data_IF_793989190005
#
_entry.id   IF_793989190005
#
_cell.length_a   1.000
_cell.length_b   1.000
_cell.length_c   1.000
_cell.angle_alpha   90.00
_cell.angle_beta   90.00
_cell.angle_gamma   90.00
#
_symmetry.space_group_name_H-M   'P 1'
#
loop_
_entity.id
_entity.type
_entity.pdbx_description
1 polymer ?
#
# COMPACT_ATOMS: atom_id res chain seq x y z
N UNK A 1 0.77 -30.21 -25.04
CA UNK A 1 0.33 -29.13 -23.70
C UNK A 1 0.84 -27.96 -24.50
N UNK A 2 0.46 -26.96 -24.79
CA UNK A 2 0.42 -25.53 -24.67
C UNK A 2 0.43 -24.55 -23.56
N UNK A 3 1.85 -24.10 -23.22
CA UNK A 3 1.89 -23.54 -21.74
C UNK A 3 0.92 -22.52 -22.08
N UNK A 4 -0.13 -22.75 -20.55
CA UNK A 4 -0.53 -21.37 -20.07
C UNK A 4 0.09 -20.01 -19.88
N UNK A 5 -0.10 -19.51 -21.03
CA UNK A 5 0.39 -18.03 -20.81
C UNK A 5 -0.17 -17.05 -19.98
N UNK A 6 0.70 -16.50 -18.91
CA UNK A 6 -0.22 -15.74 -18.17
C UNK A 6 -0.64 -14.18 -19.06
N UNK A 7 -1.85 -13.89 -18.98
CA UNK A 7 -2.18 -13.02 -19.93
C UNK A 7 -2.21 -11.58 -19.21
N UNK A 8 -1.58 -10.37 -19.85
CA UNK A 8 -1.76 -9.17 -19.17
C UNK A 8 -2.27 -8.09 -20.18
N UNK A 9 -2.59 -6.94 -19.05
CA UNK A 9 -3.20 -5.69 -19.25
C UNK A 9 -2.19 -4.79 -19.71
N UNK A 10 -1.93 -3.86 -20.86
CA UNK A 10 -1.45 -2.47 -20.64
C UNK A 10 -1.92 -1.49 -19.99
N UNK A 11 -1.27 -0.98 -19.21
CA UNK A 11 -1.94 0.27 -18.30
C UNK A 11 -0.77 1.46 -18.43
N UNK A 12 -1.02 2.61 -18.67
CA UNK A 12 0.26 3.26 -19.07
C UNK A 12 1.39 3.00 -19.08
N UNK A 13 1.47 1.89 -20.27
CA UNK A 13 2.51 1.64 -20.62
C UNK A 13 3.56 0.42 -19.73
N UNK A 14 2.20 0.29 -18.98
CA UNK A 14 3.41 -1.12 -17.68
C UNK A 14 2.50 -2.03 -18.13
N UNK A 15 2.32 -3.25 -17.95
CA UNK A 15 1.91 -4.84 -18.15
C UNK A 15 1.62 -5.50 -16.91
N UNK A 16 0.38 -5.88 -16.98
CA UNK A 16 -0.17 -5.91 -15.44
C UNK A 16 -1.13 -7.54 -15.69
N UNK A 17 -0.75 -8.53 -15.11
CA UNK A 17 -1.38 -9.56 -15.00
C UNK A 17 -3.02 -10.02 -14.50
N UNK A 18 -3.95 -9.71 -15.08
CA UNK A 18 -4.89 -10.37 -14.48
C UNK A 18 -4.84 -11.58 -13.50
N UNK A 19 -5.97 -11.35 -12.51
CA UNK A 19 -6.35 -12.17 -11.57
C UNK A 19 -6.80 -13.67 -12.42
N UNK A 20 -7.30 -13.85 -12.72
CA UNK A 20 -8.47 -15.17 -13.99
C UNK A 20 -7.09 -15.75 -14.44
N UNK A 21 -6.34 -14.86 -14.94
CA UNK A 21 -5.06 -15.60 -15.65
C UNK A 21 -3.67 -16.22 -14.50
N UNK A 22 -3.97 -15.22 -13.30
CA UNK A 22 -3.09 -15.94 -12.25
C UNK A 22 -3.83 -17.28 -11.76
N UNK A 23 -4.96 -17.36 -11.58
CA UNK A 23 -5.22 -18.63 -11.52
C UNK A 23 -5.43 -19.59 -12.28
N UNK A 24 -5.62 -19.51 -13.63
CA UNK A 24 -5.43 -20.88 -14.67
C UNK A 24 -4.10 -21.00 -14.31
N UNK A 25 -3.00 -20.11 -14.67
CA UNK A 25 -1.85 -20.79 -14.51
C UNK A 25 -1.25 -21.50 -13.56
N UNK A 26 -1.91 -21.02 -11.67
CA UNK A 26 -2.14 -21.62 -10.37
C UNK A 26 -2.52 -23.15 -10.76
N UNK A 27 -3.79 -23.71 -11.23
CA UNK A 27 -4.53 -24.90 -11.58
C UNK A 27 -3.41 -25.42 -12.50
N UNK A 28 -3.24 -25.14 -13.59
CA UNK A 28 -2.21 -25.92 -14.32
C UNK A 28 -0.69 -26.38 -13.71
N UNK A 29 -0.02 -25.60 -13.19
CA UNK A 29 1.09 -25.56 -11.79
C UNK A 29 1.00 -26.73 -11.12
N UNK A 30 0.32 -26.04 -10.36
CA UNK A 30 0.23 -26.59 -8.51
C UNK A 30 -1.20 -27.33 -8.50
N UNK A 31 -1.62 -28.77 -9.17
CA UNK A 31 -2.78 -29.05 -9.21
C UNK A 31 -3.36 -29.45 -7.97
N UNK A 32 -2.29 -30.18 -6.93
CA UNK A 32 -2.55 -30.88 -5.56
C UNK A 32 -2.45 -29.58 -4.63
N UNK A 33 -2.50 -28.06 -5.17
CA UNK A 33 -2.23 -27.80 -3.78
C UNK A 33 -3.80 -26.86 -3.81
N UNK A 34 -4.06 -26.16 -2.93
CA UNK A 34 -5.26 -25.32 -2.36
C UNK A 34 -4.84 -23.64 -2.54
N UNK A 35 -6.26 -23.41 -2.86
CA UNK A 35 -6.61 -21.87 -2.75
C UNK A 35 -8.12 -21.36 -2.17
N UNK A 36 -7.70 -21.02 -1.11
CA UNK A 36 -8.97 -20.85 -0.12
C UNK A 36 -9.26 -19.52 0.33
N UNK A 37 -10.33 -19.14 0.40
CA UNK A 37 -10.59 -18.08 0.80
C UNK A 37 -11.73 -17.52 2.37
N UNK A 38 -11.16 -16.69 3.33
CA UNK A 38 -11.84 -16.64 4.09
C UNK A 38 -12.31 -14.87 4.65
N UNK A 39 -13.08 -14.38 4.95
CA UNK A 39 -13.60 -13.10 5.53
C UNK A 39 -13.28 -12.67 7.09
N UNK A 40 -11.92 -12.26 7.58
CA UNK A 40 -11.89 -12.17 8.68
C UNK A 40 -12.48 -10.80 8.86
N UNK A 41 -13.75 -10.35 8.31
CA UNK A 41 -14.35 -8.74 8.84
C UNK A 41 -15.29 -8.63 7.74
N UNK A 42 -16.45 -9.17 8.45
CA UNK A 42 -17.85 -9.00 7.30
C UNK A 42 -19.01 -8.51 7.91
N UNK A 43 -19.14 -7.28 7.44
CA UNK A 43 -20.13 -6.24 8.21
C UNK A 43 -21.34 -5.78 7.38
N UNK A 44 -22.13 -6.18 7.34
CA UNK A 44 -22.84 -6.60 6.33
C UNK A 44 -23.79 -5.11 6.48
N UNK A 45 -24.02 -4.57 7.67
CA UNK A 45 -25.06 -3.31 7.89
C UNK A 45 -24.13 -2.26 8.00
N UNK A 46 -22.86 -2.10 7.64
CA UNK A 46 -21.69 -0.93 7.45
C UNK A 46 -21.39 -1.17 5.86
N UNK A 47 -21.50 -2.53 5.22
CA UNK A 47 -21.05 -2.78 3.88
C UNK A 47 -19.69 -2.78 3.61
N UNK A 48 -19.01 -3.32 4.52
CA UNK A 48 -17.78 -3.44 4.85
C UNK A 48 -16.90 -5.00 4.96
N UNK A 49 -15.87 -5.26 3.99
CA UNK A 49 -15.32 -6.68 4.30
C UNK A 49 -13.68 -6.33 4.31
N UNK A 50 -13.22 -7.40 4.67
CA UNK A 50 -11.67 -8.00 4.58
C UNK A 50 -12.30 -9.51 4.38
N UNK A 51 -11.03 -9.58 2.89
CA UNK A 51 -10.66 -10.94 2.33
C UNK A 51 -9.50 -11.26 2.93
N UNK A 52 -9.24 -12.55 2.95
CA UNK A 52 -8.28 -13.26 2.98
C UNK A 52 -7.89 -14.44 2.10
N UNK A 53 -6.95 -14.45 0.85
CA UNK A 53 -6.61 -15.85 0.58
C UNK A 53 -5.61 -16.58 0.76
N UNK A 54 -5.74 -17.56 0.69
CA UNK A 54 -4.70 -18.43 1.21
C UNK A 54 -4.19 -19.74 0.55
N UNK A 55 -3.38 -19.75 0.23
CA UNK A 55 -2.22 -20.64 -0.89
C UNK A 55 -1.68 -21.66 0.16
N UNK A 56 -1.85 -23.20 0.28
CA UNK A 56 -1.48 -24.63 0.56
C UNK A 56 -1.24 -25.12 -0.40
N UNK A 57 0.41 -25.85 0.15
CA UNK A 57 0.55 -27.09 -0.76
C UNK A 57 0.14 -28.07 -0.61
N UNK A 58 0.39 -29.24 -1.12
CA UNK A 58 -0.03 -30.55 -1.00
C UNK A 58 -0.13 -31.15 0.68
N UNK A 59 0.50 -30.40 1.13
CA UNK A 59 0.76 -30.99 2.14
C UNK A 59 -0.09 -30.13 3.58
N UNK A 60 -0.77 -29.31 2.97
CA UNK A 60 -1.83 -28.53 3.96
C UNK A 60 -0.94 -27.66 4.62
N UNK A 61 0.19 -26.97 4.02
CA UNK A 61 0.90 -26.04 4.43
C UNK A 61 1.13 -24.77 3.87
N UNK A 62 0.80 -23.46 4.50
CA UNK A 62 0.17 -22.11 4.19
C UNK A 62 2.02 -21.93 3.35
N UNK A 63 1.54 -21.59 2.24
CA UNK A 63 2.37 -21.16 1.12
C UNK A 63 2.98 -19.85 0.97
N UNK A 64 1.78 -18.67 1.12
CA UNK A 64 1.61 -17.60 0.75
C UNK A 64 -0.48 -17.18 1.37
N UNK A 65 -0.56 -15.96 1.71
CA UNK A 65 -1.57 -15.75 2.30
C UNK A 65 -1.71 -14.26 1.26
N UNK A 66 -3.35 -13.38 0.95
CA UNK A 66 -3.22 -12.16 0.30
C UNK A 66 -4.60 -12.04 1.44
N UNK A 67 -4.37 -10.15 1.26
CA UNK A 67 -4.97 -9.42 2.26
C UNK A 67 -5.80 -8.56 1.18
N UNK A 68 -7.30 -8.30 1.27
CA UNK A 68 -7.25 -7.17 0.45
C UNK A 68 -8.97 -6.63 1.35
N UNK A 69 -9.12 -5.28 1.36
CA UNK A 69 -10.40 -4.73 1.83
C UNK A 69 -11.36 -4.11 1.03
N UNK A 70 -12.41 -3.94 1.24
CA UNK A 70 -13.32 -2.98 0.61
C UNK A 70 -14.77 -2.90 1.20
N UNK A 71 -15.60 -1.59 0.75
CA UNK A 71 -16.23 -1.14 1.43
C UNK A 71 -17.81 -0.82 0.27
N UNK A 72 -18.56 -0.67 0.43
CA UNK A 72 -20.12 -0.54 -0.48
C UNK A 72 -19.90 0.81 -0.81
N UNK A 73 -19.73 1.94 0.08
CA UNK A 73 -19.61 3.42 -0.01
C UNK A 73 -18.32 3.68 -0.80
N UNK A 74 -17.82 2.89 -1.30
CA UNK A 74 -16.54 3.87 -1.82
C UNK A 74 -16.47 4.72 -2.79
N UNK A 75 -16.01 5.45 -2.24
CA UNK A 75 -15.81 6.62 -3.21
C UNK A 75 -15.47 6.27 -4.86
N UNK A 76 -16.21 6.82 -6.01
CA UNK A 76 -15.38 6.34 -7.29
C UNK A 76 -15.60 5.34 -7.75
N UNK A 77 -15.58 3.97 -6.85
CA UNK A 77 -16.42 2.74 -7.25
C UNK A 77 -17.36 2.33 -7.37
N UNK A 78 -18.09 2.24 -8.69
CA UNK A 78 -19.45 1.73 -9.08
C UNK A 78 -19.52 0.38 -8.80
N UNK A 79 -17.94 -0.02 -8.80
CA UNK A 79 -18.40 -1.72 -8.46
C UNK A 79 -18.67 -2.35 -7.50
N UNK A 80 -17.92 -1.29 -6.17
CA UNK A 80 -18.28 -1.69 -5.08
C UNK A 80 -19.97 -1.26 -4.30
N UNK A 81 -20.71 -0.35 -5.17
CA UNK A 81 -22.01 -0.36 -4.76
C UNK A 81 -22.51 -1.70 -4.28
N UNK A 82 -22.18 -2.47 -5.87
CA UNK A 82 -23.22 -3.80 -5.62
C UNK A 82 -22.24 -5.25 -5.50
N UNK A 83 -20.64 -5.13 -5.12
CA UNK A 83 -19.92 -6.42 -5.65
C UNK A 83 -18.61 -6.30 -5.06
N UNK A 84 -19.10 -5.49 -3.98
CA UNK A 84 -17.84 -4.89 -3.15
C UNK A 84 -16.64 -6.09 -2.06
N UNK A 85 -17.98 -7.11 -1.94
CA UNK A 85 -17.24 -8.77 -1.28
C UNK A 85 -16.56 -9.62 -2.28
N UNK A 86 -17.13 -9.25 -3.25
CA UNK A 86 -16.76 -10.04 -4.76
C UNK A 86 -15.18 -9.65 -5.13
N UNK A 87 -15.47 -8.47 -5.45
CA UNK A 87 -14.12 -6.97 -5.42
C UNK A 87 -12.83 -7.83 -4.43
N UNK A 88 -13.21 -7.62 -2.88
CA UNK A 88 -12.51 -8.29 -1.91
C UNK A 88 -11.73 -9.49 -2.24
N UNK A 89 -12.67 -10.33 -2.62
CA UNK A 89 -12.09 -12.23 -2.42
C UNK A 89 -11.22 -11.72 -4.07
N UNK A 90 -11.32 -11.25 -5.26
CA UNK A 90 -10.89 -11.30 -6.26
C UNK A 90 -9.34 -10.59 -5.98
N UNK A 91 -9.25 -9.52 -5.59
CA UNK A 91 -8.01 -8.60 -4.58
C UNK A 91 -6.90 -9.24 -4.14
N UNK A 92 -7.58 -10.28 -3.32
CA UNK A 92 -7.19 -11.04 -2.28
C UNK A 92 -6.88 -12.43 -2.74
N UNK A 93 -6.88 -12.71 -3.85
CA UNK A 93 -7.02 -13.78 -4.42
C UNK A 93 -5.47 -13.52 -5.61
N UNK A 94 -5.00 -12.36 -6.32
CA UNK A 94 -4.62 -11.93 -6.83
C UNK A 94 -3.24 -11.71 -6.01
N UNK A 95 -3.20 -11.19 -5.11
CA UNK A 95 -2.27 -10.81 -4.22
C UNK A 95 -1.85 -12.07 -3.59
N UNK A 96 -2.48 -13.31 -3.39
CA UNK A 96 -1.90 -14.34 -2.53
C UNK A 96 -1.12 -15.28 -3.74
N UNK A 97 -1.44 -15.31 -5.16
CA UNK A 97 -0.77 -15.85 -6.20
C UNK A 97 0.70 -14.83 -6.77
N UNK A 98 0.21 -13.25 -6.51
CA UNK A 98 1.44 -12.85 -6.78
C UNK A 98 2.71 -13.25 -5.39
N UNK A 99 2.01 -13.39 -4.34
CA UNK A 99 3.19 -14.20 -3.36
C UNK A 99 3.98 -15.04 -3.55
N UNK A 100 3.39 -16.06 -4.53
CA UNK A 100 4.22 -17.15 -5.20
C UNK A 100 4.75 -16.85 -6.21
N UNK A 101 4.85 -16.32 -7.00
CA UNK A 101 5.73 -15.25 -8.09
C UNK A 101 5.00 -15.55 -9.34
N UNK A 102 3.66 -15.95 -9.11
CA UNK A 102 2.75 -16.10 -10.58
C UNK A 102 2.34 -14.47 -10.94
N UNK A 103 2.70 -14.10 -12.30
CA UNK A 103 2.10 -12.81 -13.17
C UNK A 103 3.23 -11.64 -12.28
N UNK A 104 4.48 -11.90 -12.00
CA UNK A 104 5.22 -10.72 -11.34
C UNK A 104 6.18 -10.53 -11.98
N UNK A 105 6.68 -11.16 -13.52
CA UNK A 105 8.00 -10.73 -13.91
C UNK A 105 8.44 -9.36 -14.25
N UNK A 106 8.46 -8.29 -12.85
CA UNK A 106 8.97 -7.04 -13.29
C UNK A 106 7.31 -6.14 -13.38
N UNK A 107 6.33 -6.81 -12.74
CA UNK A 107 5.01 -6.13 -13.15
C UNK A 107 4.45 -6.05 -11.40
N UNK A 108 4.94 -5.91 -10.67
CA UNK A 108 5.16 -6.02 -9.04
C UNK A 108 3.41 -7.28 -8.99
N UNK A 109 3.79 -6.75 -7.77
CA UNK A 109 2.49 -7.93 -7.39
C UNK A 109 0.74 -7.10 -7.69
N UNK A 110 0.47 -6.38 -7.70
CA UNK A 110 -1.11 -5.15 -7.82
C UNK A 110 -1.39 -6.39 -8.97
N UNK A 111 -2.51 -6.39 -9.09
CA UNK A 111 -3.29 -7.00 -10.65
C UNK A 111 -3.80 -6.01 -11.04
N UNK A 112 -4.30 -5.98 -12.34
CA UNK A 112 -4.71 -5.32 -13.73
C UNK A 112 -5.69 -4.31 -12.94
N UNK A 113 -7.34 -5.40 -12.78
CA UNK A 113 -7.93 -5.17 -11.91
C UNK A 113 -7.36 -4.39 -10.82
N UNK A 114 -6.94 -4.03 -9.91
CA UNK A 114 -6.38 -3.25 -8.68
C UNK A 114 -5.78 -1.50 -9.19
N UNK A 115 -5.01 -1.96 -10.30
CA UNK A 115 -4.42 -1.10 -11.10
C UNK A 115 -5.82 0.04 -11.46
N UNK A 116 -6.64 -0.49 -12.78
CA UNK A 116 -7.56 0.21 -13.28
C UNK A 116 -8.79 0.69 -11.97
N UNK A 117 -8.94 0.37 -10.94
CA UNK A 117 -9.42 0.15 -9.54
C UNK A 117 -9.03 1.36 -9.26
N UNK A 118 -8.07 1.65 -8.87
CA UNK A 118 -7.22 2.52 -8.29
C UNK A 118 -6.91 3.68 -9.06
N UNK A 119 -6.85 4.03 -10.56
CA UNK A 119 -6.83 4.54 -12.18
C UNK A 119 -8.05 5.73 -11.90
N UNK A 120 -9.63 4.77 -11.65
CA UNK A 120 -10.72 5.05 -11.67
C UNK A 120 -10.91 5.98 -10.20
N UNK A 121 -10.44 5.48 -9.12
CA UNK A 121 -10.70 6.60 -8.18
C UNK A 121 -9.90 7.88 -8.23
N UNK A 122 -8.50 7.83 -8.60
CA UNK A 122 -8.10 9.08 -9.01
C UNK A 122 -8.43 10.25 -9.94
N UNK A 123 -9.30 9.70 -10.72
CA UNK A 123 -9.93 10.06 -11.59
C UNK A 123 -11.34 10.60 -11.57
N UNK A 124 -12.30 9.80 -10.60
CA UNK A 124 -13.42 10.43 -10.05
C UNK A 124 -13.33 11.28 -8.70
N UNK A 125 -12.35 11.31 -8.14
CA UNK A 125 -11.76 12.54 -7.04
C UNK A 125 -11.30 13.27 -7.88
N UNK A 126 -11.94 14.90 -8.24
CA UNK A 126 -11.35 16.21 -8.45
C UNK A 126 -9.96 16.58 -7.06
N UNK A 127 -8.98 15.28 -7.32
CA UNK A 127 -7.83 15.81 -6.53
C UNK A 127 -7.23 16.61 -7.71
N UNK A 128 -6.48 17.81 -7.81
CA UNK A 128 -5.56 18.71 -8.75
C UNK A 128 -4.36 17.50 -9.63
N UNK A 129 -4.55 17.11 -10.48
CA UNK A 129 -3.60 16.66 -11.15
C UNK A 129 -2.61 16.72 -10.77
N UNK A 130 -1.99 15.81 -9.81
CA UNK A 130 -0.46 16.29 -9.52
C UNK A 130 0.45 15.11 -10.21
N UNK A 131 0.03 14.70 -11.31
CA UNK A 131 0.21 13.60 -12.71
C UNK A 131 2.15 14.61 -13.29
N UNK A 132 2.07 15.90 -12.85
CA UNK A 132 3.38 16.43 -13.43
C UNK A 132 4.52 16.27 -12.43
N UNK A 133 3.94 16.28 -10.73
CA UNK A 133 4.95 15.87 -10.09
C UNK A 133 5.40 14.55 -9.46
N UNK A 134 4.97 13.43 -9.96
CA UNK A 134 4.97 11.78 -9.92
C UNK A 134 6.09 11.78 -11.22
N UNK A 135 5.82 12.24 -12.21
CA UNK A 135 6.63 11.93 -13.30
C UNK A 135 8.16 12.66 -13.22
N UNK A 136 8.06 13.69 -12.17
CA UNK A 136 9.33 14.52 -12.17
C UNK A 136 9.68 13.72 -11.05
N UNK A 137 9.45 12.99 -10.27
CA UNK A 137 10.08 12.44 -8.83
C UNK A 137 10.40 11.11 -9.80
N UNK A 138 9.90 10.41 -10.35
CA UNK A 138 10.37 9.34 -10.37
C UNK A 138 10.82 9.09 -12.45
N UNK A 139 12.22 9.79 -12.07
CA UNK A 139 12.89 9.36 -13.29
C UNK A 139 13.17 7.66 -13.67
N UNK A 140 13.55 7.06 -14.83
CA UNK A 140 13.63 5.96 -15.11
C UNK A 140 14.13 4.75 -14.83
N UNK A 141 14.70 5.19 -13.45
CA UNK A 141 15.26 4.34 -12.57
C UNK A 141 14.51 4.27 -10.93
N UNK A 142 13.45 3.78 -10.71
CA UNK A 142 13.43 3.72 -9.24
C UNK A 142 14.89 3.16 -8.63
N UNK A 143 15.85 3.39 -7.65
CA UNK A 143 16.66 2.36 -7.43
C UNK A 143 15.99 1.80 -6.29
N UNK A 144 15.95 0.55 -5.61
CA UNK A 144 15.46 -0.13 -4.59
C UNK A 144 16.10 0.53 -3.59
N UNK A 145 15.39 1.59 -3.23
CA UNK A 145 16.27 2.46 -2.12
C UNK A 145 16.15 0.92 -1.34
N UNK A 146 17.00 0.68 -0.91
CA UNK A 146 17.20 -0.34 0.52
C UNK A 146 16.55 0.44 1.49
N UNK A 147 15.86 0.13 2.43
CA UNK A 147 15.41 1.31 3.35
C UNK A 147 16.23 1.09 4.17
N UNK A 148 17.38 2.39 3.89
CA UNK A 148 18.09 2.60 4.78
C UNK A 148 17.62 2.24 6.72
N UNK A 149 18.01 1.01 7.32
CA UNK A 149 18.17 1.53 8.30
C UNK A 149 18.43 2.63 9.26
N UNK A 150 17.20 3.09 9.61
CA UNK A 150 17.94 4.35 10.64
C UNK A 150 19.23 4.67 10.72
N UNK A 151 20.21 5.29 10.43
CA UNK A 151 21.37 5.27 10.42
C UNK A 151 21.38 5.37 12.37
N UNK A 152 21.91 4.56 13.32
CA UNK A 152 22.39 4.80 14.25
C UNK A 152 23.16 6.39 14.37
N UNK A 153 24.17 6.63 13.81
CA UNK A 153 25.00 7.57 13.91
C UNK A 153 24.21 8.98 13.87
N UNK A 154 23.48 8.96 13.03
CA UNK A 154 22.47 10.12 12.95
C UNK A 154 21.08 10.31 13.59
N UNK A 155 21.15 9.12 14.79
CA UNK A 155 20.43 10.07 15.52
C UNK A 155 20.73 11.06 16.69
N UNK A 156 20.14 11.74 17.00
CA UNK A 156 20.10 12.99 17.56
C UNK A 156 19.94 13.00 19.12
N UNK A 157 20.58 13.54 19.95
CA UNK A 157 20.43 13.37 21.62
C UNK A 157 19.27 14.78 21.72
N UNK A 158 18.49 14.49 22.49
CA UNK A 158 17.17 15.08 22.99
C UNK A 158 17.77 16.62 23.25
N UNK A 159 19.08 17.11 23.87
CA UNK A 159 19.10 18.53 23.26
C UNK A 159 19.27 18.95 22.00
N UNK A 160 20.16 17.98 21.27
CA UNK A 160 20.18 18.73 19.64
C UNK A 160 19.13 18.59 18.71
N UNK A 161 17.90 17.69 19.23
CA UNK A 161 16.39 17.86 18.90
C UNK A 161 16.02 18.68 19.25
N UNK A 162 16.11 19.24 20.43
CA UNK A 162 15.35 20.28 21.53
C UNK A 162 15.36 21.61 20.57
N UNK A 163 16.71 21.95 20.18
CA UNK A 163 17.41 23.23 19.69
C UNK A 163 17.10 23.09 18.05
N UNK A 164 16.96 22.02 17.32
CA UNK A 164 16.69 22.05 15.93
C UNK A 164 14.68 22.20 16.39
N UNK A 165 14.14 22.05 17.40
CA UNK A 165 12.68 21.88 17.47
C UNK A 165 12.44 23.99 17.50
N UNK A 166 13.22 24.53 18.03
CA UNK A 166 13.37 25.94 18.03
C UNK A 166 13.73 27.10 16.52
N UNK A 167 14.18 26.30 16.06
CA UNK A 167 14.55 26.54 14.51
C UNK A 167 13.15 26.00 13.66
N UNK A 168 12.49 25.39 13.41
CA UNK A 168 11.38 24.82 13.20
C UNK A 168 10.40 25.97 13.06
N UNK A 169 9.86 26.44 12.01
CA UNK A 169 8.80 27.54 11.93
C UNK A 169 7.86 26.82 11.00
N UNK A 170 7.94 25.75 10.30
CA UNK A 170 6.62 24.86 9.88
C UNK A 170 6.12 23.30 10.54
N UNK A 171 4.90 22.48 10.64
CA UNK A 171 4.30 21.72 10.90
C UNK A 171 5.21 20.77 10.21
N UNK A 172 5.55 20.92 9.09
CA UNK A 172 6.25 19.71 7.79
C UNK A 172 7.60 19.43 8.07
N UNK A 173 8.25 20.46 8.15
CA UNK A 173 9.79 20.01 8.62
C UNK A 173 10.17 19.56 10.06
N UNK A 174 8.65 19.94 11.18
CA UNK A 174 8.65 19.10 12.32
C UNK A 174 8.46 17.63 12.28
N UNK A 175 7.45 17.30 11.14
CA UNK A 175 7.16 15.95 11.13
C UNK A 175 8.30 15.38 10.26
N UNK A 176 9.06 16.09 9.16
CA UNK A 176 10.45 15.35 8.75
C UNK A 176 10.97 15.14 9.88
N UNK A 177 11.80 15.73 10.82
CA UNK A 177 12.89 15.81 11.47
C UNK A 177 12.29 14.61 12.42
N UNK A 178 10.99 14.35 13.04
CA UNK A 178 10.53 13.17 14.13
C UNK A 178 10.88 11.61 13.22
N UNK A 179 10.12 12.00 11.95
CA UNK A 179 10.59 11.01 11.00
C UNK A 179 11.98 10.60 10.80
N UNK A 180 12.89 11.25 10.86
CA UNK A 180 14.33 10.93 10.56
C UNK A 180 14.73 10.13 11.67
N UNK A 181 14.33 10.18 12.97
CA UNK A 181 14.33 10.02 14.44
C UNK A 181 13.51 8.45 14.77
N UNK A 182 13.00 7.35 13.67
CA UNK A 182 12.46 6.93 13.60
C UNK A 182 13.36 5.68 14.04
N UNK A 183 13.09 4.70 15.23
CA UNK A 183 14.50 4.01 15.59
C UNK A 183 15.42 4.75 16.80
N UNK A 184 15.61 5.58 16.89
CA UNK A 184 16.27 6.49 18.07
C UNK A 184 15.53 5.79 19.15
N UNK A 185 16.68 5.25 20.50
CA UNK A 185 16.22 5.10 21.96
C UNK A 185 15.22 6.10 22.12
N UNK A 186 15.93 7.25 22.01
CA UNK A 186 15.26 8.02 23.10
C UNK A 186 13.61 8.74 22.20
N UNK A 187 13.09 8.21 21.82
CA UNK A 187 12.12 8.33 20.37
C UNK A 187 11.00 9.07 21.21
N UNK A 188 11.20 8.65 22.38
CA UNK A 188 10.03 8.42 23.23
C UNK A 188 9.79 9.85 24.18
N UNK A 189 11.19 10.30 24.45
CA UNK A 189 11.50 11.71 24.72
C UNK A 189 11.47 12.80 23.68
N UNK A 190 11.66 12.53 22.44
CA UNK A 190 11.55 13.63 21.51
C UNK A 190 10.16 13.46 21.17
N UNK A 191 9.30 12.89 20.78
CA UNK A 191 7.43 13.23 20.62
C UNK A 191 7.49 14.39 21.33
N UNK A 192 7.15 14.57 22.70
CA UNK A 192 6.44 16.01 23.68
C UNK A 192 7.25 16.86 23.16
N UNK A 193 8.67 16.97 22.84
CA UNK A 193 8.92 18.29 22.56
C UNK A 193 8.32 18.80 21.04
N UNK A 194 8.66 17.89 20.07
CA UNK A 194 7.40 17.87 18.53
C UNK A 194 6.28 18.58 18.88
N UNK A 195 5.63 17.87 19.63
CA UNK A 195 4.13 17.74 19.94
C UNK A 195 4.14 19.58 20.40
N UNK A 196 4.99 19.87 21.44
CA UNK A 196 4.75 21.41 21.74
C UNK A 196 5.43 22.73 21.03
N UNK A 197 6.54 22.03 19.94
CA UNK A 197 6.27 23.18 19.11
C UNK A 197 5.21 23.07 17.84
N UNK A 198 5.03 21.67 17.61
CA UNK A 198 3.81 22.14 17.04
C UNK A 198 2.26 22.72 17.19
N UNK A 199 2.18 22.51 18.50
CA UNK A 199 1.21 23.50 18.84
C UNK A 199 1.10 24.95 18.89
N UNK A 200 2.47 25.36 19.59
CA UNK A 200 3.17 26.51 19.65
C UNK A 200 2.78 27.35 18.07
N UNK A 201 3.48 26.60 17.37
CA UNK A 201 3.57 26.86 15.95
C UNK A 201 1.84 27.35 15.27
N UNK A 202 0.69 26.18 15.77
CA UNK A 202 -0.48 26.38 14.98
C UNK A 202 -1.28 27.60 15.66
N UNK A 203 -0.59 27.61 17.24
CA UNK A 203 -1.86 28.77 18.31
C UNK A 203 -1.18 30.01 17.62
N UNK A 204 0.37 30.31 17.00
CA UNK A 204 0.52 31.15 16.27
C UNK A 204 0.03 31.69 15.10
N UNK A 205 -0.01 31.03 14.33
CA UNK A 205 -1.50 30.70 12.90
C UNK A 205 -2.68 31.07 13.13
N UNK A 206 -2.92 30.90 14.35
CA UNK A 206 -4.88 31.24 14.52
C UNK A 206 -4.46 32.69 15.20
N UNK A 207 -3.17 33.06 16.25
CA UNK A 207 -3.16 34.58 16.36
C UNK A 207 -2.96 35.83 15.38
N UNK A 208 -2.90 35.32 14.15
CA UNK A 208 -2.79 35.82 13.32
C UNK A 208 -0.95 37.02 13.33
N UNK A 209 -0.49 36.75 13.92
CA UNK A 209 1.40 36.77 14.07
C UNK A 209 2.10 36.50 13.04
#
# INVERSE_FOLDING_TARGET
MEKTKIQTIDIKGKKYATVDSRVEFFREKFPAWSLETDYPVLDLDKGVCVCRAVVKDENGKIVADGFAHEWQSKPGSMVNKTSYIENAQTSAVGRALGFIGIGINGMGIATAEEVQTAIEHQQNNDIPNTDQSINDLVGDEIPFVESKRPDPDNWMSVNAFAGEMERCNDVSHISALLNSQKGNPKLKELIPLASARKQEILNNMQMGV
#
